data_IF_836609504724
#
_entry.id   IF_836609504724
#
_cell.length_a   1.000
_cell.length_b   1.000
_cell.length_c   1.000
_cell.angle_alpha   90.00
_cell.angle_beta   90.00
_cell.angle_gamma   90.00
#
_symmetry.space_group_name_H-M   'P 1'
#
loop_
_entity.id
_entity.type
_entity.pdbx_description
1 polymer ?
#
# COMPACT_ATOMS: atom_id res chain seq x y z
N UNK A 1 4.52 5.64 19.63
CA UNK A 1 3.82 4.38 19.08
C UNK A 1 3.00 5.30 17.66
N UNK A 2 2.58 3.98 16.80
CA UNK A 2 2.33 4.85 15.48
C UNK A 2 1.14 5.26 15.48
N UNK A 3 1.11 6.20 14.98
CA UNK A 3 -0.40 7.19 15.06
C UNK A 3 -1.42 6.45 14.15
N UNK A 4 -1.52 5.77 13.08
CA UNK A 4 -2.75 5.79 12.33
C UNK A 4 -2.46 4.12 11.58
N UNK A 5 -3.24 3.16 11.45
CA UNK A 5 -2.97 1.97 10.08
C UNK A 5 -3.72 3.10 9.19
N UNK A 6 -3.32 2.69 7.57
CA UNK A 6 -4.30 3.00 6.53
C UNK A 6 -4.16 1.19 6.30
N UNK A 7 -5.99 1.83 5.96
CA UNK A 7 -6.56 0.25 5.76
C UNK A 7 -6.23 0.36 3.81
N UNK A 8 -5.37 -0.53 3.46
CA UNK A 8 -4.96 -1.26 1.72
C UNK A 8 -6.51 -1.93 1.05
N UNK A 9 -6.73 -1.86 1.79
CA UNK A 9 -8.35 -3.46 1.26
C UNK A 9 -7.57 -4.77 1.16
N UNK A 10 -8.32 -5.97 0.79
CA UNK A 10 -8.82 -6.81 0.63
C UNK A 10 -8.44 -7.56 -1.43
N UNK A 11 -8.63 -6.34 -2.10
CA UNK A 11 -9.04 -6.69 -3.31
C UNK A 11 -7.67 -6.19 -4.26
N UNK A 12 -7.04 -6.04 -4.78
CA UNK A 12 -6.04 -7.73 -4.44
C UNK A 12 -5.41 -7.54 -3.42
N UNK A 13 -5.43 -8.65 -2.91
CA UNK A 13 -4.96 -8.73 -1.33
C UNK A 13 -3.39 -8.54 -1.27
N UNK A 14 -3.03 -7.34 -0.58
CA UNK A 14 -1.44 -7.14 -0.67
C UNK A 14 -0.83 -8.24 -0.13
N UNK A 15 0.37 -8.57 -0.37
CA UNK A 15 1.43 -9.65 0.07
C UNK A 15 2.02 -9.50 1.02
N UNK A 16 1.53 -9.15 2.34
CA UNK A 16 1.96 -8.91 3.94
C UNK A 16 2.11 -9.69 4.89
N UNK A 17 2.51 -10.51 5.27
CA UNK A 17 2.23 -11.07 6.50
C UNK A 17 2.44 -10.22 7.94
N UNK A 18 2.81 -9.59 7.79
CA UNK A 18 2.96 -8.30 8.92
C UNK A 18 3.34 -6.81 7.91
N UNK A 19 2.68 -5.97 8.28
CA UNK A 19 2.58 -4.61 8.18
C UNK A 19 4.19 -3.78 8.94
N UNK A 20 4.73 -4.17 9.48
CA UNK A 20 6.38 -4.25 10.21
C UNK A 20 7.19 -5.09 9.77
N UNK A 21 6.87 -6.29 9.06
CA UNK A 21 8.01 -6.73 8.11
C UNK A 21 7.99 -7.57 7.38
N UNK A 22 7.26 -6.92 6.16
CA UNK A 22 6.93 -7.04 4.77
C UNK A 22 7.77 -6.05 4.11
N UNK A 23 8.79 -7.35 3.15
CA UNK A 23 9.44 -7.01 1.82
C UNK A 23 8.64 -6.62 0.53
N UNK A 24 7.02 -6.33 0.94
CA UNK A 24 6.34 -6.56 -0.29
C UNK A 24 5.63 -5.45 -0.29
N UNK A 25 6.58 -4.15 0.28
CA UNK A 25 5.96 -2.76 0.56
C UNK A 25 6.96 -1.90 0.62
N UNK A 26 6.67 -1.00 -0.55
CA UNK A 26 7.75 0.04 -0.45
C UNK A 26 6.88 1.65 -0.71
N UNK A 27 7.50 2.39 0.21
CA UNK A 27 7.14 3.90 -0.06
C UNK A 27 7.99 4.77 -0.56
N UNK A 28 7.56 5.90 -1.08
CA UNK A 28 8.07 7.17 -1.59
C UNK A 28 7.46 8.32 -1.17
N UNK A 29 7.68 8.46 0.06
CA UNK A 29 7.17 9.86 1.03
C UNK A 29 7.31 11.00 0.42
N UNK A 30 8.20 11.60 -0.68
CA UNK A 30 8.02 12.52 -1.75
C UNK A 30 7.54 12.57 -2.65
N UNK A 31 6.88 11.51 -3.47
CA UNK A 31 5.93 11.34 -4.55
C UNK A 31 4.50 10.71 -3.61
N UNK A 32 4.07 10.74 -2.49
CA UNK A 32 2.82 10.45 -2.00
C UNK A 32 2.92 9.12 -2.46
N UNK A 33 3.88 8.33 -2.71
CA UNK A 33 3.44 6.99 -2.85
C UNK A 33 3.62 6.28 -2.42
N UNK A 34 2.48 4.86 -1.94
CA UNK A 34 3.03 3.10 -1.34
C UNK A 34 3.04 2.29 -2.43
N UNK A 35 3.14 1.31 -2.47
CA UNK A 35 3.57 0.09 -3.53
C UNK A 35 2.95 -1.12 -2.72
N UNK A 36 2.47 -2.00 -3.04
CA UNK A 36 2.21 -3.36 -2.40
C UNK A 36 2.26 -4.31 -3.49
N UNK A 37 3.21 -5.10 -3.63
CA UNK A 37 3.08 -6.94 -3.96
C UNK A 37 1.34 -7.70 -3.70
N UNK A 38 0.75 -7.77 -4.87
CA UNK A 38 0.03 -8.80 -4.81
C UNK A 38 0.04 -10.15 -3.94
N UNK A 39 -0.77 -10.69 -3.23
CA UNK A 39 -0.61 -12.28 -2.39
C UNK A 39 -0.89 -13.24 -3.23
N UNK A 40 -1.39 -13.01 -4.26
CA UNK A 40 -1.53 -14.64 -5.26
C UNK A 40 -1.48 -14.51 -6.58
N UNK A 41 -1.59 -13.19 -7.36
CA UNK A 41 -1.20 -13.38 -8.47
C UNK A 41 0.25 -12.75 -9.18
N UNK A 42 1.05 -12.08 -8.50
CA UNK A 42 2.21 -11.42 -8.81
C UNK A 42 1.73 -10.60 -9.48
N UNK A 43 0.90 -9.53 -8.66
CA UNK A 43 0.74 -8.15 -9.40
C UNK A 43 1.60 -7.29 -8.38
N UNK A 44 0.82 -5.97 -8.77
CA UNK A 44 0.97 -4.66 -7.87
C UNK A 44 0.02 -3.80 -7.68
N UNK A 45 -0.22 -3.13 -6.61
CA UNK A 45 -1.19 -2.25 -6.12
C UNK A 45 -0.48 -0.97 -5.96
N UNK A 46 -0.35 -0.26 -6.18
CA UNK A 46 -0.35 1.52 -6.03
C UNK A 46 -1.36 2.28 -5.89
N UNK A 47 -0.50 3.50 -4.60
CA UNK A 47 -1.81 3.87 -3.66
C UNK A 47 -0.93 5.41 -3.63
N UNK A 48 -1.96 6.38 -3.93
CA UNK A 48 -1.58 7.99 -3.77
C UNK A 48 -2.26 8.22 -2.01
N UNK A 49 -1.20 8.65 -0.90
CA UNK A 49 -1.60 9.58 0.08
C UNK A 49 -2.33 11.16 -0.35
N UNK A 50 -2.98 11.49 0.41
CA UNK A 50 -3.25 12.80 0.63
C UNK A 50 -2.57 13.12 1.90
N UNK A 51 -2.09 14.62 1.79
CA UNK A 51 -1.69 14.38 3.44
C UNK A 51 -2.73 15.57 4.01
N UNK A 52 -3.11 16.66 3.14
CA UNK A 52 -4.88 17.08 4.25
C UNK A 52 -5.80 16.32 4.42
N UNK A 53 -6.45 15.31 3.77
CA UNK A 53 -7.22 14.21 4.04
C UNK A 53 -6.42 13.63 4.83
N UNK A 54 -5.27 12.54 4.83
CA UNK A 54 -4.53 12.06 5.28
C UNK A 54 -4.93 10.66 4.92
N UNK A 55 -5.84 10.41 3.62
CA UNK A 55 -6.01 9.66 3.19
C UNK A 55 -5.20 8.38 2.28
N UNK A 56 -5.32 7.40 2.07
CA UNK A 56 -4.77 6.71 1.14
C UNK A 56 -5.54 6.14 -0.24
N UNK A 57 -5.21 6.43 -1.45
CA UNK A 57 -6.54 6.03 -2.55
C UNK A 57 -5.48 5.01 -3.05
N UNK A 58 -6.29 4.42 -4.08
CA UNK A 58 -5.56 2.93 -5.11
C UNK A 58 -5.78 3.67 -6.29
N UNK A 59 -4.57 3.97 -6.51
CA UNK A 59 -4.07 4.77 -8.08
C UNK A 59 -4.39 3.91 -8.92
N UNK A 60 -3.82 2.86 -8.93
CA UNK A 60 -3.49 1.82 -10.16
C UNK A 60 -3.13 0.19 -9.55
N UNK A 61 -3.80 -0.52 -10.43
CA UNK A 61 -3.81 -2.24 -9.94
C UNK A 61 -3.45 -2.75 -11.15
N UNK A 62 -1.88 -3.77 -11.30
CA UNK A 62 -1.08 -4.21 -12.50
C UNK A 62 -1.03 -5.79 -11.65
N UNK A 63 -1.33 -6.63 -13.35
CA UNK A 63 -1.32 -8.01 -13.43
C UNK A 63 0.28 -7.99 -13.93
#
# INVERSE_FOLDING_TARGET
WPQKYFDLGDDPYPSTASYLRSLSIATAPKAKVLVTGHRHDGGITVYRYDPEARTLTKEWVGK
#
